data_IF_725227844166
#
_entry.id   IF_725227844166
#
_cell.length_a   1.000
_cell.length_b   1.000
_cell.length_c   1.000
_cell.angle_alpha   90.00
_cell.angle_beta   90.00
_cell.angle_gamma   90.00
#
_symmetry.space_group_name_H-M   'P 1'
#
loop_
_entity.id
_entity.type
_entity.pdbx_description
1 polymer ?
#
# COMPACT_ATOMS: atom_id res chain seq x y z
N UNK A 1 20.65 -26.64 -12.92
CA UNK A 1 19.69 -27.17 -11.99
C UNK A 1 19.46 -25.63 -11.74
N UNK A 2 18.09 -25.35 -12.56
CA UNK A 2 17.41 -24.30 -12.17
C UNK A 2 16.24 -24.50 -10.84
N UNK A 3 16.78 -23.93 -10.12
CA UNK A 3 15.88 -23.32 -8.96
C UNK A 3 14.79 -23.06 -8.99
N UNK A 4 13.45 -23.58 -9.81
CA UNK A 4 12.28 -23.15 -9.93
C UNK A 4 11.46 -22.59 -8.51
N UNK A 5 11.92 -21.45 -8.13
CA UNK A 5 11.29 -20.54 -6.80
C UNK A 5 10.01 -20.59 -7.37
N UNK A 6 8.84 -20.86 -6.71
CA UNK A 6 7.49 -21.62 -6.35
C UNK A 6 6.81 -20.32 -6.06
N UNK A 7 6.77 -19.33 -6.39
CA UNK A 7 6.31 -17.88 -5.66
C UNK A 7 4.92 -18.71 -5.40
N UNK A 8 4.54 -18.97 -4.07
CA UNK A 8 3.23 -19.13 -3.73
C UNK A 8 2.42 -17.90 -3.40
N UNK A 9 1.26 -17.86 -3.99
CA UNK A 9 0.55 -16.96 -3.92
C UNK A 9 0.33 -16.62 -2.92
N UNK A 10 -0.31 -14.72 -2.81
CA UNK A 10 0.18 -14.76 -1.51
C UNK A 10 -0.88 -15.01 -0.35
N UNK A 11 -0.32 -15.59 0.94
CA UNK A 11 -1.07 -16.33 1.75
C UNK A 11 -2.54 -16.35 2.07
N UNK A 12 -2.95 -16.39 1.71
CA UNK A 12 -4.61 -16.92 1.64
C UNK A 12 -5.13 -16.10 3.22
N UNK A 13 -5.14 -15.23 3.61
CA UNK A 13 -5.61 -14.63 4.51
C UNK A 13 -7.23 -15.52 4.83
N UNK A 14 -6.91 -16.37 5.27
CA UNK A 14 -7.73 -18.28 5.07
C UNK A 14 -9.23 -17.45 5.17
N UNK A 15 -9.86 -17.22 4.18
CA UNK A 15 -11.48 -17.29 3.80
C UNK A 15 -12.45 -17.42 5.52
N UNK A 16 -11.57 -16.42 6.14
CA UNK A 16 -11.97 -16.07 7.44
C UNK A 16 -14.08 -15.91 7.22
N UNK A 17 -14.43 -16.33 8.41
CA UNK A 17 -15.57 -15.95 8.69
C UNK A 17 -15.91 -14.42 8.35
N UNK A 18 -16.01 -13.45 7.37
CA UNK A 18 -15.63 -12.52 7.37
C UNK A 18 -16.84 -11.76 6.63
N UNK A 19 -17.70 -11.12 7.66
CA UNK A 19 -18.79 -10.39 7.80
C UNK A 19 -19.30 -9.01 7.07
N UNK A 20 -20.12 -8.19 6.83
CA UNK A 20 -20.52 -7.18 6.13
C UNK A 20 -20.51 -6.50 7.66
N UNK A 21 -19.78 -5.38 7.25
CA UNK A 21 -20.32 -4.09 8.67
C UNK A 21 -21.06 -3.47 8.58
N UNK A 22 -21.82 -2.43 9.51
CA UNK A 22 -22.78 -1.96 9.73
C UNK A 22 -21.89 -0.24 9.16
N UNK A 23 -22.90 0.77 8.17
CA UNK A 23 -22.93 1.73 7.70
C UNK A 23 -21.79 2.45 8.48
N UNK A 24 -21.69 2.40 9.76
CA UNK A 24 -21.13 3.68 10.52
C UNK A 24 -19.46 3.10 10.65
N UNK A 25 -19.33 1.90 10.79
CA UNK A 25 -18.44 1.35 10.72
C UNK A 25 -17.50 1.35 9.39
N UNK A 26 -18.24 1.52 8.21
CA UNK A 26 -18.12 1.73 6.73
C UNK A 26 -17.49 2.96 6.64
N UNK A 27 -17.91 3.96 7.51
CA UNK A 27 -17.97 5.44 7.42
C UNK A 27 -16.44 5.28 7.90
N UNK A 28 -16.42 4.96 9.25
CA UNK A 28 -14.92 5.19 9.71
C UNK A 28 -14.02 4.99 9.31
N UNK A 29 -14.31 3.41 8.65
CA UNK A 29 -12.72 3.07 7.76
C UNK A 29 -12.52 3.68 6.68
N UNK A 30 -13.42 3.85 5.90
CA UNK A 30 -13.33 5.30 4.43
C UNK A 30 -12.57 6.32 5.27
N UNK A 31 -13.39 6.78 6.44
CA UNK A 31 -12.53 8.35 6.91
C UNK A 31 -10.87 8.32 7.33
N UNK A 32 -10.83 6.87 8.01
CA UNK A 32 -9.33 6.27 8.06
C UNK A 32 -8.53 6.47 7.31
N UNK A 33 -9.09 5.88 5.84
CA UNK A 33 -8.16 6.03 4.30
C UNK A 33 -7.72 6.67 3.56
N UNK A 34 -9.17 8.16 4.12
CA UNK A 34 -8.73 9.31 3.65
C UNK A 34 -7.72 10.25 4.46
N UNK A 35 -7.94 10.01 5.65
CA UNK A 35 -7.10 10.78 6.21
C UNK A 35 -5.71 9.94 6.37
N UNK A 36 -5.08 8.97 5.92
CA UNK A 36 -4.20 8.19 5.59
C UNK A 36 -3.63 8.51 4.60
N UNK A 37 -4.26 8.83 3.10
CA UNK A 37 -3.73 8.98 2.06
C UNK A 37 -3.17 10.76 2.12
N UNK A 38 -4.55 11.48 3.16
CA UNK A 38 -3.69 12.70 3.24
C UNK A 38 -2.64 13.37 4.10
N UNK A 39 -2.14 12.11 5.00
CA UNK A 39 -0.65 12.42 5.56
C UNK A 39 0.13 11.90 4.81
N UNK A 40 0.04 11.08 3.64
CA UNK A 40 1.33 11.13 2.83
C UNK A 40 1.23 12.14 2.02
N UNK A 41 0.28 12.33 1.32
CA UNK A 41 0.31 13.17 0.18
C UNK A 41 0.82 14.63 0.73
N UNK A 42 0.51 15.11 2.33
CA UNK A 42 1.14 16.29 3.00
C UNK A 42 2.52 15.92 3.50
N UNK A 43 3.06 14.39 3.17
CA UNK A 43 4.48 13.91 3.75
C UNK A 43 4.83 14.47 5.13
N UNK A 44 3.78 14.07 5.92
CA UNK A 44 3.78 13.96 7.59
C UNK A 44 3.62 12.41 7.79
N UNK A 45 4.74 11.80 7.28
CA UNK A 45 5.21 10.31 7.73
C UNK A 45 5.66 9.72 9.26
N UNK A 46 5.69 10.62 10.27
CA UNK A 46 5.76 10.01 11.15
C UNK A 46 4.35 10.02 12.03
N UNK A 47 3.43 10.89 11.59
CA UNK A 47 1.93 10.86 11.73
C UNK A 47 1.59 10.05 11.19
N UNK A 48 2.02 9.44 9.57
CA UNK A 48 1.55 8.01 9.15
C UNK A 48 2.16 6.78 9.71
N UNK A 49 3.48 6.83 10.23
CA UNK A 49 3.71 5.75 10.69
C UNK A 49 3.46 5.24 11.67
N UNK A 50 2.38 6.40 12.61
CA UNK A 50 2.22 5.93 13.99
C UNK A 50 0.66 5.24 13.95
N UNK A 51 -0.07 5.25 12.68
CA UNK A 51 -1.19 3.93 12.40
C UNK A 51 -0.46 3.09 11.82
N UNK A 52 0.47 2.31 12.14
CA UNK A 52 0.90 1.13 11.66
C UNK A 52 0.89 0.58 12.96
N UNK A 53 0.70 -0.77 12.96
CA UNK A 53 0.93 -1.88 14.15
C UNK A 53 2.82 -1.94 14.27
N UNK A 54 3.09 -2.43 15.25
CA UNK A 54 4.38 -3.13 15.49
C UNK A 54 4.43 -4.62 14.07
N UNK A 55 3.77 -5.19 13.92
CA UNK A 55 3.58 -6.47 13.72
C UNK A 55 3.44 -5.84 11.97
N UNK A 56 3.29 -4.71 11.87
CA UNK A 56 3.15 -4.17 10.15
C UNK A 56 3.75 -5.34 9.24
N UNK A 57 2.78 -6.04 8.36
CA UNK A 57 3.62 -6.44 6.77
C UNK A 57 3.27 -5.47 5.42
N UNK A 58 4.09 -4.69 5.02
CA UNK A 58 3.96 -4.51 4.05
C UNK A 58 4.30 -4.77 2.19
N UNK A 59 3.65 -5.06 1.72
CA UNK A 59 4.17 -5.55 0.69
C UNK A 59 3.43 -4.82 -0.60
N UNK A 60 4.07 -4.78 -1.74
CA UNK A 60 4.12 -4.41 -2.73
C UNK A 60 4.55 -5.30 -4.00
N UNK A 61 3.39 -5.89 -5.14
CA UNK A 61 3.83 -6.79 -6.30
C UNK A 61 3.20 -5.95 -7.33
N UNK A 62 4.14 -6.26 -8.15
CA UNK A 62 3.91 -5.93 -9.78
C UNK A 62 3.65 -6.74 -10.40
N UNK A 63 3.16 -7.02 -11.44
CA UNK A 63 2.71 -7.93 -12.42
C UNK A 63 3.48 -7.86 -13.29
N UNK A 64 4.20 -8.84 -14.69
CA UNK A 64 4.88 -8.89 -15.52
C UNK A 64 3.33 -9.65 -16.85
N UNK A 65 3.26 -9.22 -17.81
CA UNK A 65 2.46 -9.92 -18.73
C UNK A 65 3.72 -10.18 -19.73
N UNK A 66 4.20 -11.31 -20.28
CA UNK A 66 5.13 -11.32 -21.48
C UNK A 66 4.59 -11.79 -22.30
N UNK A 67 3.22 -12.47 -22.83
CA UNK A 67 2.80 -12.61 -23.84
C UNK A 67 1.20 -12.70 -23.66
N UNK A 68 0.50 -12.26 -24.84
CA UNK A 68 -1.33 -12.78 -24.22
C UNK A 68 -1.52 -14.35 -24.28
N UNK A 69 -0.97 -15.54 -24.02
CA UNK A 69 -1.35 -16.85 -23.79
C UNK A 69 -0.65 -16.93 -22.11
N UNK A 70 0.31 -16.09 -21.61
CA UNK A 70 0.59 -16.52 -20.53
C UNK A 70 0.29 -16.00 -19.40
N UNK A 71 0.11 -16.79 -18.01
CA UNK A 71 -0.45 -15.91 -17.20
C UNK A 71 0.58 -14.77 -16.78
N UNK A 72 -0.19 -13.42 -16.28
CA UNK A 72 0.62 -12.60 -15.95
C UNK A 72 1.65 -13.60 -14.57
N UNK A 73 2.77 -12.85 -14.20
CA UNK A 73 3.89 -13.37 -13.20
C UNK A 73 4.00 -12.43 -12.27
N UNK A 74 3.73 -12.72 -11.20
CA UNK A 74 4.08 -11.42 -10.30
C UNK A 74 5.93 -11.57 -9.51
N UNK A 75 6.06 -10.28 -9.20
CA UNK A 75 7.27 -10.30 -8.95
C UNK A 75 7.49 -9.46 -7.49
N UNK A 76 8.18 -9.42 -6.52
CA UNK A 76 8.06 -8.62 -5.22
C UNK A 76 8.52 -7.18 -5.60
N UNK A 77 8.02 -6.43 -5.20
CA UNK A 77 9.26 -4.99 -5.38
C UNK A 77 9.01 -4.50 -4.07
N UNK A 78 8.38 -4.54 -2.94
CA UNK A 78 8.78 -4.15 -1.50
C UNK A 78 8.37 -5.55 -0.56
N UNK A 79 8.50 -5.30 0.54
CA UNK A 79 8.26 -6.26 1.87
C UNK A 79 9.05 -6.11 2.81
N UNK A 80 8.30 -4.83 3.22
CA UNK A 80 8.59 -4.20 4.48
C UNK A 80 8.09 -4.06 5.76
N UNK A 81 8.99 -4.33 6.82
CA UNK A 81 8.42 -4.86 8.33
C UNK A 81 8.51 -3.17 9.04
N UNK A 82 8.25 -2.89 10.18
CA UNK A 82 8.11 -1.83 10.64
C UNK A 82 9.44 -1.40 10.60
N UNK A 83 10.50 -1.85 10.82
CA UNK A 83 11.82 -1.49 10.81
C UNK A 83 12.39 -0.82 9.27
N UNK A 84 11.82 -1.98 8.14
CA UNK A 84 12.10 -1.09 6.94
C UNK A 84 11.46 0.12 6.16
N UNK A 85 10.26 0.21 7.12
CA UNK A 85 9.45 0.91 6.82
C UNK A 85 9.84 2.28 7.30
N UNK A 86 10.53 2.30 8.79
CA UNK A 86 10.89 3.13 9.25
C UNK A 86 12.82 3.68 9.05
N UNK A 87 12.91 2.76 8.20
CA UNK A 87 14.50 3.24 7.29
C UNK A 87 14.19 4.56 6.26
N UNK A 88 12.53 3.50 5.14
CA UNK A 88 12.73 4.36 4.28
C UNK A 88 12.14 5.66 4.51
N UNK A 89 11.40 5.88 5.20
CA UNK A 89 11.19 6.96 5.78
C UNK A 89 12.42 8.29 6.02
N UNK A 90 13.15 7.50 7.06
CA UNK A 90 14.17 8.31 7.19
C UNK A 90 14.95 8.36 5.58
N UNK A 91 14.89 7.56 4.89
CA UNK A 91 15.64 8.03 3.29
C UNK A 91 14.95 9.61 2.53
N UNK A 92 13.63 8.94 2.91
CA UNK A 92 12.94 9.99 1.91
C UNK A 92 12.96 11.69 2.81
N UNK A 93 13.25 11.68 4.52
CA UNK A 93 13.23 12.85 4.59
C UNK A 93 14.56 13.32 4.52
N UNK A 94 15.88 12.96 4.48
CA UNK A 94 17.20 13.08 3.82
C UNK A 94 17.44 13.15 2.76
N UNK A 95 17.35 14.70 2.66
CA UNK A 95 17.95 15.16 0.90
C UNK A 95 19.22 14.04 0.62
N UNK A 96 20.12 13.96 1.28
CA UNK A 96 21.53 13.73 0.78
C UNK A 96 21.74 12.39 0.59
N UNK A 97 20.58 11.92 0.64
CA UNK A 97 20.26 10.15 0.86
C UNK A 97 19.73 9.79 -0.47
N UNK A 98 18.82 10.95 -0.88
CA UNK A 98 17.32 10.29 -1.89
C UNK A 98 17.61 11.50 -2.95
N UNK A 99 18.68 11.37 -4.22
CA UNK A 99 18.12 12.73 -5.44
C UNK A 99 16.59 12.24 -5.76
N UNK A 100 16.25 11.46 -5.71
CA UNK A 100 14.75 11.64 -6.82
C UNK A 100 13.52 11.96 -5.82
N UNK A 101 13.36 12.14 -4.65
CA UNK A 101 13.01 13.46 -3.74
C UNK A 101 13.41 14.43 -3.21
N UNK A 102 13.87 14.96 -4.21
CA UNK A 102 14.97 16.23 -3.91
C UNK A 102 14.55 16.72 -5.17
N UNK A 103 14.34 18.46 -5.54
CA UNK A 103 12.76 18.81 -4.94
C UNK A 103 12.01 17.46 -4.74
N UNK A 104 10.95 17.80 -3.94
CA UNK A 104 9.66 17.15 -3.75
C UNK A 104 8.77 17.03 -3.89
N UNK A 105 8.39 15.61 -4.87
CA UNK A 105 7.94 15.73 -5.56
C UNK A 105 6.34 16.02 -5.18
N UNK A 106 5.40 16.66 -6.42
CA UNK A 106 3.62 16.35 -5.81
C UNK A 106 3.18 15.10 -6.00
N UNK A 107 2.26 14.50 -5.02
CA UNK A 107 1.61 13.55 -4.77
C UNK A 107 -0.17 13.81 -4.22
N UNK A 108 -0.75 13.10 -5.17
CA UNK A 108 -2.29 13.14 -4.70
C UNK A 108 -2.72 11.92 -4.93
N UNK A 109 -2.92 11.33 -3.92
CA UNK A 109 -4.14 9.63 -3.91
C UNK A 109 -5.63 9.73 -3.61
N UNK A 110 -6.01 9.57 -4.61
CA UNK A 110 -7.36 8.46 -4.49
C UNK A 110 -7.66 6.93 -4.22
N UNK A 111 -8.52 6.84 -3.44
CA UNK A 111 -8.85 5.88 -2.22
C UNK A 111 -9.96 5.76 -3.37
N UNK A 112 -10.61 4.35 -3.86
CA UNK A 112 -12.20 4.72 -4.75
C UNK A 112 -12.36 3.15 -4.48
N UNK A 113 -13.80 2.46 -4.27
CA UNK A 113 -13.84 1.08 -4.40
C UNK A 113 -13.85 0.71 -3.48
N UNK A 114 -14.23 1.13 -1.87
CA UNK A 114 -13.58 0.48 -0.37
C UNK A 114 -14.56 0.15 -0.40
N UNK A 115 -14.43 -1.29 -0.01
CA UNK A 115 -15.47 -2.75 0.63
C UNK A 115 -14.62 -3.21 2.28
N UNK A 116 -15.51 -3.06 3.05
CA UNK A 116 -15.11 -3.57 4.23
C UNK A 116 -15.78 -4.97 4.70
N UNK A 117 -15.02 -6.09 5.51
CA UNK A 117 -15.18 -6.56 5.99
C UNK A 117 -14.86 -6.98 7.36
N UNK A 118 -15.61 -7.36 8.46
CA UNK A 118 -15.18 -7.50 9.64
C UNK A 118 -14.84 -9.09 9.70
N UNK A 119 -14.27 -9.22 11.08
CA UNK A 119 -13.79 -10.36 11.70
C UNK A 119 -15.32 -10.85 12.06
N UNK A 120 -15.17 -11.97 13.07
CA UNK A 120 -16.45 -12.79 13.65
C UNK A 120 -16.62 -11.70 14.97
N UNK A 121 -15.28 -11.28 15.42
CA UNK A 121 -14.78 -10.69 16.54
C UNK A 121 -15.20 -9.50 16.80
N UNK A 122 -14.97 -8.75 15.60
CA UNK A 122 -15.21 -7.49 15.20
C UNK A 122 -13.96 -6.79 15.26
N UNK A 123 -13.04 -6.62 16.19
CA UNK A 123 -11.67 -6.43 15.72
C UNK A 123 -10.92 -6.35 15.07
N UNK A 124 -10.88 -6.66 14.15
CA UNK A 124 -10.48 -6.86 12.81
C UNK A 124 -10.96 -6.42 11.34
N UNK A 125 -10.76 -5.82 10.52
CA UNK A 125 -11.50 -5.32 9.40
C UNK A 125 -10.68 -5.73 8.03
N UNK A 126 -10.90 -6.84 6.86
CA UNK A 126 -10.46 -6.67 5.73
C UNK A 126 -10.96 -5.49 4.91
N UNK A 127 -10.11 -4.98 3.86
CA UNK A 127 -10.05 -3.79 3.60
C UNK A 127 -10.25 -3.56 1.92
N UNK A 128 -10.80 -4.21 1.02
CA UNK A 128 -10.32 -3.91 0.01
C UNK A 128 -10.27 -2.44 -0.71
N UNK A 129 -9.83 -1.89 -1.78
CA UNK A 129 -9.65 -0.75 -2.34
C UNK A 129 -8.72 -0.51 -3.75
N UNK A 130 -9.46 0.79 -4.34
CA UNK A 130 -8.53 0.71 -5.46
C UNK A 130 -7.68 1.84 -4.97
N UNK A 131 -6.19 2.08 -5.74
CA UNK A 131 -5.32 3.27 -5.46
C UNK A 131 -5.63 4.23 -6.87
N UNK A 132 -5.74 5.02 -6.86
CA UNK A 132 -4.85 5.59 -7.95
C UNK A 132 -3.87 6.87 -8.06
N UNK A 133 -2.52 7.10 -7.47
CA UNK A 133 -1.94 8.30 -7.84
C UNK A 133 -1.32 9.09 -8.67
N UNK A 134 -1.94 10.25 -8.55
CA UNK A 134 -0.51 11.13 -9.64
C UNK A 134 0.15 11.72 -9.01
N UNK A 135 1.19 11.82 -9.39
CA UNK A 135 2.92 11.99 -8.90
C UNK A 135 3.47 12.77 -10.37
N UNK A 136 3.86 14.17 -9.67
CA UNK A 136 4.80 14.66 -10.61
C UNK A 136 6.05 15.16 -9.53
N UNK A 137 7.24 14.70 -10.51
CA UNK A 137 8.60 15.36 -10.05
C UNK A 137 8.84 16.24 -10.47
N UNK A 138 9.88 16.84 -9.70
CA UNK A 138 10.25 18.48 -10.20
C UNK A 138 10.82 18.61 -11.27
N UNK A 139 11.38 17.36 -11.77
CA UNK A 139 12.57 17.54 -13.04
C UNK A 139 12.21 16.72 -14.12
N UNK A 140 11.05 15.84 -13.58
CA UNK A 140 10.33 15.43 -14.65
C UNK A 140 9.11 16.13 -16.02
N UNK A 141 9.19 15.83 -17.15
CA UNK A 141 8.38 17.22 -18.05
C UNK A 141 7.08 16.81 -17.83
N UNK A 142 6.60 15.08 -17.53
CA UNK A 142 5.10 15.01 -17.26
C UNK A 142 5.00 14.10 -16.03
N UNK A 143 3.53 14.41 -15.82
CA UNK A 143 3.04 13.39 -14.39
C UNK A 143 3.38 12.11 -15.12
N UNK A 144 2.97 11.02 -13.66
CA UNK A 144 2.68 9.55 -14.07
C UNK A 144 1.60 9.37 -12.81
N UNK A 145 0.70 8.65 -13.45
CA UNK A 145 -0.53 7.85 -12.55
C UNK A 145 0.36 6.54 -12.41
N UNK A 146 0.03 5.97 -11.15
CA UNK A 146 0.04 4.52 -10.58
C UNK A 146 -1.21 4.39 -10.11
N UNK A 147 -1.76 3.24 -10.60
CA UNK A 147 -3.01 2.31 -10.19
C UNK A 147 -2.55 1.21 -9.57
N UNK A 148 -3.30 0.92 -8.80
CA UNK A 148 -3.25 -0.62 -7.48
C UNK A 148 -4.46 -0.88 -7.20
N UNK A 149 -4.72 -2.08 -6.84
CA UNK A 149 -5.66 -2.94 -6.07
C UNK A 149 -4.84 -3.12 -4.57
N UNK A 150 -5.47 -2.46 -3.76
CA UNK A 150 -5.14 -2.30 -2.40
C UNK A 150 -5.90 -3.99 -1.62
N UNK A 151 -5.05 -4.08 -0.80
CA UNK A 151 -5.49 -5.01 0.83
C UNK A 151 -4.98 -4.95 1.93
N UNK A 152 -5.88 -4.20 2.69
CA UNK A 152 -5.53 -4.04 4.16
C UNK A 152 -5.75 -4.93 5.34
N UNK A 153 -5.17 -5.28 6.27
CA UNK A 153 -5.81 -5.50 7.40
C UNK A 153 -5.42 -4.78 8.35
N UNK A 154 -6.86 -3.96 8.70
CA UNK A 154 -6.76 -3.07 10.02
C UNK A 154 -6.94 -3.86 11.34
N UNK A 155 -6.32 -3.42 12.81
CA UNK A 155 -6.65 -3.54 13.41
C UNK A 155 -7.52 -2.61 14.43
N UNK A 156 -8.15 -2.85 15.49
CA UNK A 156 -8.75 -2.05 16.45
C UNK A 156 -7.83 -1.94 17.85
N UNK A 157 -7.42 -0.88 17.96
CA UNK A 157 -6.32 -0.68 19.51
C UNK A 157 -6.80 0.49 20.26
N UNK A 158 -7.51 0.23 21.02
CA UNK A 158 -8.52 1.09 21.80
C UNK A 158 -9.41 1.53 20.70
N UNK A 159 -9.28 2.97 20.66
CA UNK A 159 -10.72 3.36 19.89
C UNK A 159 -10.51 3.73 18.27
N UNK A 160 -8.65 3.61 18.37
CA UNK A 160 -8.10 4.13 16.85
C UNK A 160 -7.82 2.76 15.69
N UNK A 161 -8.07 2.55 14.50
CA UNK A 161 -7.76 1.79 13.92
C UNK A 161 -6.42 2.15 13.55
N UNK A 162 -5.84 0.68 13.51
CA UNK A 162 -4.34 0.72 13.11
C UNK A 162 -3.98 0.06 11.58
N UNK A 163 -3.18 -0.07 10.90
CA UNK A 163 -2.97 -0.99 9.66
C UNK A 163 -1.64 -2.00 10.17
N UNK A 164 -2.67 -3.34 10.36
CA UNK A 164 -1.80 -4.30 10.98
C UNK A 164 -1.10 -5.16 9.23
N UNK A 165 -1.69 -5.20 8.21
CA UNK A 165 -1.07 -5.85 7.14
C UNK A 165 -1.53 -4.40 5.80
N UNK A 166 -0.87 -4.48 4.77
CA UNK A 166 -1.26 -3.98 3.68
C UNK A 166 -0.28 -5.01 2.16
N UNK A 167 -1.57 -5.35 1.40
CA UNK A 167 -0.93 -5.70 0.57
C UNK A 167 -1.04 -4.89 -1.11
N UNK A 168 -0.05 -4.57 -2.06
CA UNK A 168 -0.40 -3.87 -3.24
C UNK A 168 -0.27 -4.37 -3.96
N UNK A 169 -0.96 -4.53 -4.77
CA UNK A 169 -1.22 -4.98 -6.62
C UNK A 169 -0.88 -3.94 -7.73
N UNK A 170 0.29 -3.93 -7.85
CA UNK A 170 -0.01 -3.17 -9.22
C UNK A 170 -0.16 -3.27 -10.20
N UNK A 171 -0.50 -2.33 -10.97
CA UNK A 171 -1.37 -2.73 -12.18
C UNK A 171 -0.64 -2.77 -13.62
N UNK A 172 0.64 -1.47 -13.21
CA UNK A 172 1.83 -1.55 -14.13
C UNK A 172 2.82 -2.44 -14.91
N UNK A 173 2.80 -3.30 -15.64
CA UNK A 173 3.87 -4.12 -16.01
C UNK A 173 5.38 -3.84 -16.38
N UNK A 174 5.25 -2.63 -15.89
CA UNK A 174 6.94 -1.85 -15.68
C UNK A 174 6.66 -0.96 -14.90
N UNK A 175 7.41 -1.07 -13.63
CA UNK A 175 7.75 0.63 -13.12
C UNK A 175 8.57 1.14 -13.60
N UNK A 176 7.97 2.31 -14.16
CA UNK A 176 8.67 3.16 -14.48
C UNK A 176 9.57 3.97 -13.96
N UNK A 177 9.84 3.92 -12.55
CA UNK A 177 10.96 4.22 -11.86
C UNK A 177 12.05 3.11 -11.27
N UNK A 178 13.29 2.90 -11.72
CA UNK A 178 13.68 1.68 -11.01
C UNK A 178 13.49 1.81 -8.98
N UNK A 179 13.08 2.73 -8.60
CA UNK A 179 12.60 2.92 -7.11
C UNK A 179 11.19 3.30 -6.76
N UNK A 180 10.45 2.85 -6.42
CA UNK A 180 9.12 3.47 -5.56
C UNK A 180 9.48 3.83 -4.69
N UNK A 181 10.09 5.03 -4.53
CA UNK A 181 10.36 5.92 -3.16
C UNK A 181 9.16 6.51 -2.59
N UNK A 182 8.28 6.04 -2.59
CA UNK A 182 6.77 6.19 -1.80
C UNK A 182 6.44 5.18 -1.59
N UNK A 183 5.68 5.47 -0.65
CA UNK A 183 4.13 4.67 -0.07
C UNK A 183 2.95 4.60 -0.67
N UNK A 184 2.06 3.33 -0.79
CA UNK A 184 0.88 3.65 -1.76
C UNK A 184 -0.20 2.76 -1.11
#
# INVERSE_FOLDING_TARGET
MSVEATISAPANIADGDWRRVAETTYAEVRDFLFEEAALLDDRRYEDWFALLTPEIEYRIVGKVVRAASAPPREFVVLDDRLVDVRMRINQIANPKLTFAENPAPFTRRSINNIRVKSSPAGDRYCVDSNLLMYRQDAAARDPYLISAARRDILCRSGDALRIAKRDVHLDLSVVASANLPTFL
#
